data_IF_331723671910
#
_entry.id   IF_331723671910
#
_cell.length_a   1.000
_cell.length_b   1.000
_cell.length_c   1.000
_cell.angle_alpha   90.00
_cell.angle_beta   90.00
_cell.angle_gamma   90.00
#
_symmetry.space_group_name_H-M   'P 1'
#
loop_
_entity.id
_entity.type
_entity.pdbx_description
1 polymer ?
#
# COMPACT_ATOMS: atom_id res chain seq x y z
N UNK A 1 8.90 -8.88 6.79
CA UNK A 1 7.31 -9.76 6.82
C UNK A 1 7.99 -10.93 7.54
N UNK A 2 6.80 -11.20 8.17
CA UNK A 2 7.27 -12.69 8.82
C UNK A 2 6.65 -13.88 8.41
N UNK A 3 5.66 -13.32 7.47
CA UNK A 3 5.01 -14.69 6.84
C UNK A 3 5.30 -13.66 5.25
N UNK A 4 6.32 -15.04 4.09
CA UNK A 4 6.01 -14.50 2.28
C UNK A 4 5.65 -15.89 2.02
N UNK A 5 4.34 -16.26 2.02
CA UNK A 5 3.69 -16.78 1.35
C UNK A 5 2.40 -16.23 0.88
N UNK A 6 2.16 -16.45 -0.42
CA UNK A 6 0.66 -15.51 -0.89
C UNK A 6 -0.61 -16.03 -0.22
N UNK A 7 -0.53 -17.28 0.16
CA UNK A 7 -1.78 -17.95 0.65
C UNK A 7 -1.30 -17.70 2.46
N UNK A 8 -2.35 -17.11 3.34
CA UNK A 8 -2.72 -17.66 4.83
C UNK A 8 -3.06 -18.61 5.32
N UNK A 9 -3.13 -20.18 4.69
CA UNK A 9 -3.17 -21.34 5.29
C UNK A 9 -2.84 -21.60 6.72
N UNK A 10 -4.10 -22.27 7.41
CA UNK A 10 -3.50 -22.60 8.58
C UNK A 10 -3.95 -21.76 9.64
N UNK A 11 -4.03 -22.07 11.14
CA UNK A 11 -4.67 -20.88 11.88
C UNK A 11 -3.25 -20.61 12.39
N UNK A 12 -1.84 -20.94 12.33
CA UNK A 12 -0.84 -20.13 12.81
C UNK A 12 -0.68 -18.73 12.13
N UNK A 13 -0.76 -19.13 10.52
CA UNK A 13 -0.35 -18.10 9.61
C UNK A 13 -1.57 -17.33 9.59
N UNK A 14 -2.54 -17.56 9.61
CA UNK A 14 -3.75 -16.63 10.11
C UNK A 14 -3.76 -15.73 11.14
N UNK A 15 -3.33 -15.91 12.26
CA UNK A 15 -2.88 -15.46 13.16
C UNK A 15 -2.03 -14.35 12.92
N UNK A 16 -1.02 -14.67 12.69
CA UNK A 16 0.87 -14.17 12.62
C UNK A 16 -0.14 -12.84 11.60
N UNK A 17 -0.81 -13.40 10.74
CA UNK A 17 -1.20 -11.77 8.87
C UNK A 17 -1.94 -11.21 10.14
N UNK A 18 -2.54 -11.74 11.18
CA UNK A 18 -3.75 -10.71 11.71
C UNK A 18 -3.08 -9.57 12.68
N UNK A 19 -2.26 -10.27 13.64
CA UNK A 19 -1.54 -9.75 14.58
C UNK A 19 -0.63 -8.65 13.90
N UNK A 20 -0.19 -8.68 12.81
CA UNK A 20 1.12 -7.79 11.78
C UNK A 20 -0.09 -6.92 10.94
N UNK A 21 -1.60 -7.55 10.31
CA UNK A 21 -2.52 -6.14 10.29
C UNK A 21 -3.01 -5.08 11.24
N UNK A 22 -2.90 -5.99 12.12
CA UNK A 22 -3.40 -4.82 13.53
C UNK A 22 -2.51 -4.13 13.64
N UNK A 23 -1.31 -4.55 14.02
CA UNK A 23 -0.04 -3.78 14.30
C UNK A 23 0.38 -2.01 13.68
N UNK A 24 0.13 -2.45 12.05
CA UNK A 24 0.03 -1.58 10.92
C UNK A 24 -0.98 -0.58 10.96
N UNK A 25 -2.42 -0.59 11.49
CA UNK A 25 -3.36 0.05 11.43
C UNK A 25 -3.46 0.44 12.11
N UNK A 26 -3.01 0.17 13.92
CA UNK A 26 -2.74 1.22 14.45
C UNK A 26 -1.55 2.19 14.55
N UNK A 27 -0.41 1.84 14.12
CA UNK A 27 0.32 2.87 13.87
C UNK A 27 0.42 3.77 13.17
N UNK A 28 -0.47 3.67 12.21
CA UNK A 28 -1.11 4.41 11.08
C UNK A 28 -2.17 5.39 11.63
N UNK A 29 -3.02 4.44 12.59
CA UNK A 29 -3.87 6.02 13.20
C UNK A 29 -3.18 6.52 14.36
N UNK A 30 -2.47 5.73 15.18
CA UNK A 30 -1.37 6.79 15.94
C UNK A 30 -0.84 7.94 14.98
N UNK A 31 -0.24 7.42 14.20
CA UNK A 31 1.05 8.71 13.15
C UNK A 31 0.39 9.27 12.45
N UNK A 32 -0.81 9.22 11.72
CA UNK A 32 -1.46 10.31 10.82
C UNK A 32 -2.77 10.47 11.19
N UNK A 33 -3.60 9.52 12.11
CA UNK A 33 -4.84 9.81 12.11
C UNK A 33 -5.78 8.75 11.08
N UNK A 34 -5.10 8.13 9.95
CA UNK A 34 -6.01 7.64 9.41
C UNK A 34 -6.61 6.65 9.52
N UNK A 35 -7.34 5.58 9.23
CA UNK A 35 -7.89 4.61 9.62
C UNK A 35 -7.62 3.74 8.24
N UNK A 36 -6.93 2.71 8.60
CA UNK A 36 -6.48 2.47 7.28
C UNK A 36 -6.76 0.88 7.29
N UNK A 37 -8.18 -0.08 6.34
CA UNK A 37 -8.67 -1.01 5.88
C UNK A 37 -8.93 -2.10 7.12
N UNK A 38 -10.06 -0.44 8.16
CA UNK A 38 -10.83 -1.25 8.66
C UNK A 38 -12.49 -1.59 8.47
N UNK A 39 -12.47 -2.48 8.95
CA UNK A 39 -14.03 -2.63 8.14
C UNK A 39 -15.48 -1.60 8.72
N UNK A 40 -15.75 -1.41 7.74
CA UNK A 40 -17.49 -0.75 7.90
C UNK A 40 -18.40 -1.13 7.81
N UNK A 41 -19.69 -0.77 9.06
CA UNK A 41 -20.84 -1.79 8.40
C UNK A 41 -21.58 -0.65 7.25
N UNK A 42 -22.44 -1.82 6.47
CA UNK A 42 -22.65 -1.25 5.06
C UNK A 42 -21.47 -0.96 4.10
N UNK A 43 -20.41 -1.17 4.35
CA UNK A 43 -19.11 -1.07 2.82
C UNK A 43 -18.10 -2.32 3.31
N UNK A 44 -17.47 -2.34 2.24
CA UNK A 44 -16.08 -3.59 2.58
C UNK A 44 -15.15 -3.40 3.74
N UNK A 45 -14.29 -1.59 3.40
CA UNK A 45 -13.91 -1.32 4.63
C UNK A 45 -13.55 0.44 4.45
N UNK A 46 -13.06 0.93 4.82
CA UNK A 46 -12.73 2.31 5.14
C UNK A 46 -11.78 2.71 4.11
N UNK A 47 -11.59 2.00 3.34
CA UNK A 47 -10.48 2.57 2.43
C UNK A 47 -11.21 3.26 0.97
N UNK A 48 -10.73 4.68 1.22
CA UNK A 48 -11.64 5.47 -0.02
C UNK A 48 -10.29 6.19 -0.66
N UNK A 49 -10.58 7.04 -1.95
CA UNK A 49 -9.91 7.57 -2.90
C UNK A 49 -8.50 8.58 -1.84
N UNK A 50 -9.58 9.42 -0.93
CA UNK A 50 -8.50 10.14 0.48
C UNK A 50 -7.67 8.92 1.37
N UNK A 51 -7.74 8.27 1.55
CA UNK A 51 -7.18 7.18 2.36
C UNK A 51 -5.68 6.71 1.08
N UNK A 52 -6.24 6.42 -0.03
CA UNK A 52 -4.90 6.20 -0.80
C UNK A 52 -4.45 7.69 -1.48
N UNK A 53 -4.94 8.63 -1.32
CA UNK A 53 -4.19 9.55 -1.12
C UNK A 53 -2.77 10.40 -0.27
N UNK A 54 -3.87 9.75 1.07
CA UNK A 54 -2.90 9.84 2.07
C UNK A 54 -1.85 8.79 2.24
N UNK A 55 -1.78 8.01 2.17
CA UNK A 55 -1.00 6.53 2.24
C UNK A 55 -0.16 6.61 1.00
N UNK A 56 0.10 7.26 -0.16
CA UNK A 56 1.04 7.27 -1.23
C UNK A 56 1.86 8.72 -0.98
N UNK A 57 0.67 9.80 0.03
CA UNK A 57 1.46 11.36 0.43
C UNK A 57 2.87 11.38 0.83
N UNK A 58 3.27 10.64 1.95
CA UNK A 58 4.22 10.57 2.98
C UNK A 58 5.03 8.58 2.56
N UNK A 59 5.75 8.50 1.36
CA UNK A 59 6.65 6.75 0.92
C UNK A 59 7.32 6.74 2.11
N UNK A 60 7.84 7.55 2.53
CA UNK A 60 8.76 7.09 3.52
C UNK A 60 8.49 6.55 5.41
N UNK A 61 6.92 7.82 5.78
CA UNK A 61 6.33 7.18 6.88
C UNK A 61 5.72 5.80 6.35
N UNK A 62 4.99 5.48 5.01
CA UNK A 62 4.26 4.78 4.95
C UNK A 62 5.73 3.25 4.96
N UNK A 63 6.56 3.17 3.97
CA UNK A 63 8.06 2.29 4.15
C UNK A 63 7.94 1.69 5.36
N UNK A 64 8.39 2.55 6.50
CA UNK A 64 8.40 2.58 7.86
C UNK A 64 7.63 1.52 8.39
N UNK A 65 6.12 2.01 8.13
CA UNK A 65 5.17 1.61 9.15
C UNK A 65 4.52 0.16 8.38
N UNK A 66 4.57 0.03 7.27
CA UNK A 66 4.20 -1.12 6.71
C UNK A 66 5.34 -2.07 6.48
N UNK A 67 6.79 -1.92 6.45
CA UNK A 67 7.76 -2.81 6.01
C UNK A 67 7.97 -2.64 4.64
N UNK A 68 7.81 -1.56 3.83
CA UNK A 68 8.01 -2.47 2.24
C UNK A 68 8.96 -1.47 2.16
N UNK A 69 9.36 -1.58 0.93
CA UNK A 69 10.63 -1.16 0.49
C UNK A 69 9.88 0.41 -0.34
N UNK A 70 10.87 1.77 -0.23
CA UNK A 70 9.89 2.90 -0.31
C UNK A 70 9.81 3.66 -1.46
N UNK A 71 10.76 2.77 -2.39
CA UNK A 71 11.16 3.06 -3.90
C UNK A 71 10.11 2.32 -4.25
N UNK A 72 9.52 1.35 -4.54
CA UNK A 72 8.46 0.77 -4.69
C UNK A 72 7.15 1.59 -4.28
N UNK A 73 6.79 2.12 -3.31
CA UNK A 73 6.15 3.02 -2.58
C UNK A 73 5.97 4.33 -3.26
N UNK A 74 6.54 4.50 -3.62
CA UNK A 74 7.16 6.48 -4.38
C UNK A 74 6.62 5.43 -6.11
N UNK A 75 7.54 4.69 -6.74
CA UNK A 75 7.29 4.32 -8.12
C UNK A 75 5.45 4.43 -8.10
N UNK A 76 4.99 3.42 -7.50
CA UNK A 76 3.18 2.95 -7.16
C UNK A 76 2.47 4.45 -7.27
N UNK A 77 2.79 4.98 -6.49
CA UNK A 77 2.00 6.80 -6.25
C UNK A 77 2.55 7.59 -7.45
N UNK A 78 3.63 7.13 -8.20
CA UNK A 78 3.67 8.09 -9.32
C UNK A 78 3.01 7.63 -10.65
N UNK A 79 3.00 6.38 -10.30
CA UNK A 79 2.09 5.45 -11.70
C UNK A 79 0.69 5.94 -11.48
N UNK A 80 0.19 5.83 -10.08
CA UNK A 80 -1.27 6.25 -10.28
C UNK A 80 -0.97 7.70 -10.42
N UNK A 81 -0.39 8.83 -9.96
CA UNK A 81 -0.42 9.97 -10.27
C UNK A 81 -0.75 10.21 -11.92
N UNK A 82 -0.06 9.69 -12.03
CA UNK A 82 -0.10 9.99 -13.85
C UNK A 82 -1.65 9.17 -14.83
N UNK A 83 -1.35 8.15 -14.29
CA UNK A 83 -3.05 7.57 -14.89
C UNK A 83 -4.03 8.62 -14.10
N UNK A 84 -4.07 8.77 -13.00
CA UNK A 84 -5.01 9.93 -12.43
C UNK A 84 -5.09 11.96 -13.01
N UNK A 85 -3.98 12.01 -13.73
CA UNK A 85 -3.93 13.55 -13.95
C UNK A 85 -4.39 14.26 -14.80
N UNK A 86 -5.18 13.14 -15.86
CA UNK A 86 -6.11 13.33 -16.86
C UNK A 86 -5.37 14.40 -17.72
N UNK A 87 -3.70 14.60 -17.55
CA UNK A 87 -2.81 14.55 -18.95
C UNK A 87 -2.51 13.40 -20.01
N UNK A 88 -2.24 14.30 -20.77
CA UNK A 88 -1.46 13.04 -21.99
C UNK A 88 0.03 12.37 -21.90
N UNK A 89 -0.26 10.91 -21.58
CA UNK A 89 0.95 10.98 -20.51
C UNK A 89 1.97 10.03 -21.95
N UNK A 90 3.30 10.38 -22.46
CA UNK A 90 3.87 9.78 -22.93
C UNK A 90 4.03 8.06 -22.53
N UNK A 91 3.56 7.03 -23.54
CA UNK A 91 3.24 5.87 -23.41
C UNK A 91 4.31 4.99 -23.73
N UNK A 92 5.03 5.11 -24.14
CA UNK A 92 6.98 4.74 -24.21
C UNK A 92 7.48 5.07 -22.60
N UNK A 93 7.69 5.72 -22.43
CA UNK A 93 8.43 6.35 -21.37
C UNK A 93 7.77 5.98 -19.87
N UNK A 94 6.31 5.86 -19.92
CA UNK A 94 5.26 5.33 -18.79
C UNK A 94 5.47 3.90 -18.97
N UNK A 95 5.79 3.07 -20.05
CA UNK A 95 5.59 1.69 -20.42
C UNK A 95 7.17 1.12 -19.36
N UNK A 96 7.76 1.92 -19.84
CA UNK A 96 9.55 1.89 -19.69
C UNK A 96 9.72 1.99 -17.88
N UNK A 97 8.55 3.26 -17.18
CA UNK A 97 8.82 3.17 -15.81
C UNK A 97 8.05 2.24 -15.53
N UNK A 98 6.74 1.72 -15.63
CA UNK A 98 6.52 0.56 -14.90
C UNK A 98 6.46 -0.93 -15.35
N UNK A 99 7.47 -1.28 -16.26
CA UNK A 99 8.36 -2.41 -16.69
C UNK A 99 9.44 -2.94 -15.93
N UNK A 100 10.05 -1.50 -15.63
CA UNK A 100 11.41 -1.50 -14.76
C UNK A 100 10.76 -2.18 -13.01
N UNK A 101 10.39 -3.30 -13.29
CA UNK A 101 10.54 -4.20 -11.68
C UNK A 101 11.86 -4.57 -12.06
N UNK A 102 12.60 -4.41 -11.74
CA UNK A 102 13.61 -5.39 -11.39
C UNK A 102 13.88 -5.29 -9.89
N UNK A 103 12.67 -5.85 -8.96
CA UNK A 103 12.58 -5.57 -7.44
C UNK A 103 11.90 -6.76 -7.35
N UNK A 104 10.69 -7.35 -8.27
CA UNK A 104 9.79 -8.47 -7.63
C UNK A 104 10.80 -10.03 -8.50
N UNK A 105 12.07 -10.07 -8.29
CA UNK A 105 12.99 -11.63 -8.56
C UNK A 105 12.88 -12.01 -6.99
#
# INVERSE_FOLDING_TARGET
MDVKSWQAKGDEIKKKVKERKESIQQAFRRETGLLLDVVKQGSINTNTVNTARRFFGNPELTARLTGLDVKLIRRMAIILQCISSGEKINTESFGCFAVKQQIYM
#
